data_IF_037382441736
#
_entry.id   IF_037382441736
#
_cell.length_a   1.000
_cell.length_b   1.000
_cell.length_c   1.000
_cell.angle_alpha   90.00
_cell.angle_beta   90.00
_cell.angle_gamma   90.00
#
_symmetry.space_group_name_H-M   'P 1'
#
loop_
_entity.id
_entity.type
_entity.pdbx_description
1 polymer ?
#
# COMPACT_ATOMS: atom_id res chain seq x y z
N UNK A 1 5.02 6.02 -19.84
CA UNK A 1 5.67 5.69 -18.59
C UNK A 1 5.56 4.35 -18.26
N UNK A 2 6.38 3.93 -17.59
CA UNK A 2 6.56 2.48 -16.69
C UNK A 2 5.08 2.55 -15.41
N UNK A 3 3.80 1.75 -15.85
CA UNK A 3 3.24 1.06 -14.77
C UNK A 3 3.78 1.01 -12.95
N UNK A 4 3.08 1.59 -12.49
CA UNK A 4 4.08 1.88 -10.84
C UNK A 4 2.48 0.91 -10.47
N UNK A 5 2.73 -0.42 -9.74
CA UNK A 5 1.92 -1.27 -8.88
C UNK A 5 2.12 -0.79 -7.62
N UNK A 6 1.10 -1.02 -6.38
CA UNK A 6 1.02 -1.02 -5.05
C UNK A 6 0.53 -2.81 -4.94
N UNK A 7 1.67 -3.03 -3.91
CA UNK A 7 1.47 -3.90 -2.45
C UNK A 7 0.59 -3.51 -1.51
N UNK A 8 -0.21 -4.01 -0.58
CA UNK A 8 -0.59 -3.71 0.38
C UNK A 8 -0.43 -5.02 1.52
N UNK A 9 -0.04 -4.98 2.42
CA UNK A 9 -0.46 -6.44 3.33
C UNK A 9 -0.81 -5.70 4.73
N UNK A 10 -1.84 -6.34 5.17
CA UNK A 10 -3.03 -6.04 6.07
C UNK A 10 -2.34 -7.39 7.17
N UNK A 11 -1.82 -7.18 8.42
CA UNK A 11 -1.66 -8.21 8.94
C UNK A 11 -1.75 -7.99 10.63
N UNK A 12 -1.67 -9.21 11.36
CA UNK A 12 -2.07 -9.45 12.36
C UNK A 12 -0.23 -9.56 13.24
N UNK A 13 0.18 -8.87 14.26
CA UNK A 13 1.49 -8.97 14.75
C UNK A 13 1.56 -10.33 15.19
N UNK A 14 3.17 -10.73 14.96
CA UNK A 14 3.34 -12.32 15.72
C UNK A 14 4.16 -11.50 17.63
N UNK A 15 5.03 -10.21 16.98
CA UNK A 15 5.65 -9.78 18.20
C UNK A 15 4.40 -9.37 19.26
N UNK A 16 4.80 -9.53 20.96
CA UNK A 16 3.91 -8.98 21.84
C UNK A 16 4.03 -7.74 21.81
N UNK A 17 4.58 -6.65 21.62
CA UNK A 17 4.56 -5.03 21.39
C UNK A 17 5.27 -4.72 20.45
N UNK A 18 4.87 -3.35 19.91
CA UNK A 18 5.01 -2.67 18.78
C UNK A 18 6.76 -2.49 18.74
N UNK A 19 7.09 -2.16 19.69
CA UNK A 19 8.87 -2.30 19.79
C UNK A 19 9.53 -3.59 19.16
N UNK A 20 9.07 -4.64 19.54
CA UNK A 20 9.55 -5.71 18.93
C UNK A 20 9.17 -6.00 18.01
N UNK A 21 8.02 -5.79 17.34
CA UNK A 21 7.66 -5.66 16.32
C UNK A 21 8.35 -4.85 15.46
N UNK A 22 9.16 -4.06 15.73
CA UNK A 22 9.96 -2.92 14.93
C UNK A 22 11.48 -3.25 14.68
N UNK A 23 12.22 -3.97 16.05
CA UNK A 23 13.13 -5.10 15.81
C UNK A 23 12.78 -5.79 14.83
N UNK A 24 12.14 -6.89 15.12
CA UNK A 24 11.99 -7.93 13.82
C UNK A 24 11.62 -7.36 12.72
N UNK A 25 10.81 -6.30 12.37
CA UNK A 25 10.96 -5.76 11.19
C UNK A 25 12.38 -5.05 10.40
N UNK A 26 13.07 -4.39 11.14
CA UNK A 26 14.50 -3.46 10.73
C UNK A 26 15.60 -5.33 11.01
N UNK A 27 15.18 -6.15 11.24
CA UNK A 27 16.57 -7.34 11.20
C UNK A 27 15.75 -8.21 9.94
N UNK A 28 14.44 -8.07 9.19
CA UNK A 28 14.25 -9.25 8.13
C UNK A 28 13.65 -8.11 7.38
N UNK A 29 12.80 -7.26 6.83
CA UNK A 29 11.81 -6.69 6.06
C UNK A 29 13.13 -5.16 5.76
N UNK A 30 13.23 -4.78 6.85
CA UNK A 30 14.36 -3.99 6.73
C UNK A 30 15.88 -3.71 6.75
N UNK A 31 16.48 -5.28 6.79
CA UNK A 31 17.84 -5.32 6.62
C UNK A 31 18.33 -4.90 5.22
N UNK A 32 19.90 -4.38 5.56
CA UNK A 32 20.01 -3.58 4.07
C UNK A 32 20.24 -4.73 2.98
N UNK A 33 20.36 -5.81 3.09
CA UNK A 33 20.66 -6.68 1.76
C UNK A 33 18.69 -7.18 1.40
N UNK A 34 17.99 -7.51 2.19
CA UNK A 34 16.84 -7.07 1.86
C UNK A 34 16.40 -6.09 0.93
N UNK A 35 16.42 -5.27 1.16
CA UNK A 35 16.46 -3.97 0.80
C UNK A 35 17.10 -3.70 -0.48
N UNK A 36 17.90 -4.21 -0.55
CA UNK A 36 19.29 -4.01 -1.62
C UNK A 36 18.51 -4.89 -2.99
N UNK A 37 17.73 -6.39 -2.40
CA UNK A 37 17.46 -7.63 -3.43
C UNK A 37 15.99 -7.08 -3.90
N UNK A 38 15.11 -6.51 -2.51
CA UNK A 38 13.75 -5.77 -3.39
C UNK A 38 13.75 -4.67 -4.33
N UNK A 39 14.68 -3.79 -4.25
CA UNK A 39 15.08 -2.66 -5.13
C UNK A 39 15.63 -3.13 -6.36
N UNK A 40 16.76 -4.25 -6.35
CA UNK A 40 16.68 -4.79 -7.65
C UNK A 40 15.68 -5.21 -8.71
N UNK A 41 14.70 -6.18 -8.14
CA UNK A 41 13.79 -6.59 -8.50
C UNK A 41 12.76 -5.54 -8.75
N UNK A 42 12.80 -4.23 -8.77
CA UNK A 42 11.67 -3.06 -8.89
C UNK A 42 11.16 -2.74 -7.85
N UNK A 43 11.46 -2.81 -6.45
CA UNK A 43 10.70 -2.04 -5.01
C UNK A 43 11.28 -0.22 -5.42
N UNK A 44 10.59 -0.09 -4.93
CA UNK A 44 10.46 2.33 -4.91
C UNK A 44 10.59 2.35 -3.25
N UNK A 45 9.59 2.07 -3.28
CA UNK A 45 9.07 2.43 -1.98
C UNK A 45 8.63 1.01 -0.63
N UNK A 46 9.12 1.41 0.25
CA UNK A 46 8.13 0.43 1.63
C UNK A 46 7.98 1.60 2.38
N UNK A 47 6.63 1.50 2.76
CA UNK A 47 5.81 2.37 4.28
C UNK A 47 5.36 1.27 5.20
N UNK A 48 5.23 1.14 6.44
CA UNK A 48 4.82 0.61 7.73
C UNK A 48 4.34 1.75 8.66
N UNK A 49 2.79 0.90 8.61
CA UNK A 49 1.83 2.18 9.14
C UNK A 49 1.60 1.23 10.24
N UNK A 50 1.13 2.04 11.30
CA UNK A 50 0.43 1.26 12.48
C UNK A 50 -1.41 1.75 12.98
N UNK A 51 -2.61 1.36 13.62
CA UNK A 51 -3.87 1.96 13.60
C UNK A 51 -3.87 2.94 14.29
N UNK A 52 -4.04 3.89 14.02
CA UNK A 52 -4.07 5.71 14.94
C UNK A 52 -5.05 5.20 16.29
N UNK A 53 -6.47 4.37 16.37
CA UNK A 53 -7.43 4.29 16.97
C UNK A 53 -7.51 3.01 17.54
N UNK A 54 -6.64 2.40 16.98
CA UNK A 54 -6.59 0.63 17.90
C UNK A 54 -5.90 0.28 18.03
N UNK A 55 -5.82 -0.03 19.53
CA UNK A 55 -4.47 -0.57 20.61
C UNK A 55 -3.64 -1.76 19.72
N UNK A 56 -2.17 -1.73 19.84
CA UNK A 56 -1.56 -2.92 19.00
C UNK A 56 -2.09 -4.17 18.97
N UNK A 57 -1.66 -4.33 17.71
CA UNK A 57 -2.17 -5.81 17.12
C UNK A 57 -2.08 -6.12 15.84
N UNK A 58 -1.27 -4.96 14.82
CA UNK A 58 -1.96 -4.81 13.45
C UNK A 58 -0.75 -4.11 12.83
N UNK A 59 -0.18 -4.65 11.90
CA UNK A 59 0.42 -3.27 10.73
C UNK A 59 -0.24 -3.57 9.26
N UNK A 60 0.18 -2.39 8.75
CA UNK A 60 -0.15 -2.06 7.54
C UNK A 60 1.03 -1.87 6.55
N UNK A 61 1.30 -2.54 5.61
CA UNK A 61 2.55 -2.27 4.81
C UNK A 61 1.86 -1.22 3.69
N UNK A 62 2.24 -0.87 2.94
CA UNK A 62 2.49 -0.37 1.63
C UNK A 62 3.79 -0.59 0.61
N UNK A 63 3.74 -1.04 -0.11
CA UNK A 63 4.94 -0.94 -1.04
C UNK A 63 4.62 -0.79 -2.54
N UNK A 64 5.74 0.47 -3.38
CA UNK A 64 5.33 0.12 -4.55
C UNK A 64 6.45 -0.33 -5.37
N UNK A 65 5.98 -0.85 -6.55
CA UNK A 65 6.71 -1.42 -7.32
C UNK A 65 6.44 -1.30 -8.92
N UNK A 66 7.23 -1.51 -9.55
CA UNK A 66 7.46 -0.87 -10.93
C UNK A 66 7.51 -2.12 -11.85
N UNK A 67 7.07 -3.88 -11.13
CA UNK A 67 6.82 -4.88 -11.88
C UNK A 67 6.07 -5.90 -10.91
N UNK A 68 4.85 -6.38 -11.38
CA UNK A 68 4.77 -7.80 -10.86
C UNK A 68 5.08 -8.67 -10.81
N UNK A 69 5.90 -8.71 -11.79
CA UNK A 69 6.81 -10.49 -12.19
C UNK A 69 8.28 -9.98 -10.91
N UNK A 70 8.51 -8.97 -10.93
CA UNK A 70 9.69 -8.01 -9.99
C UNK A 70 9.04 -8.90 -7.95
N UNK A 71 7.76 -8.09 -8.44
CA UNK A 71 7.19 -8.47 -6.85
C UNK A 71 6.91 -9.85 -6.48
N UNK A 72 6.29 -10.50 -7.40
CA UNK A 72 5.92 -12.13 -6.92
C UNK A 72 7.65 -13.10 -6.89
N UNK A 73 8.52 -12.40 -7.59
CA UNK A 73 10.28 -13.38 -7.19
C UNK A 73 10.59 -13.08 -6.27
N UNK A 74 9.94 -11.90 -5.66
CA UNK A 74 10.85 -11.11 -4.10
C UNK A 74 10.28 -12.21 -2.95
N UNK A 75 9.18 -11.80 -3.25
CA UNK A 75 8.23 -12.74 -2.24
C UNK A 75 8.09 -13.94 -2.27
N UNK A 76 8.47 -14.84 -3.34
CA UNK A 76 8.75 -16.33 -3.58
C UNK A 76 10.07 -16.54 -3.11
N UNK A 77 10.78 -15.74 -2.65
CA UNK A 77 11.93 -16.06 -1.78
C UNK A 77 11.58 -16.64 -0.48
N UNK A 78 11.90 -17.85 -0.36
CA UNK A 78 12.05 -18.55 0.99
C UNK A 78 12.10 -18.11 2.67
N UNK A 79 13.28 -16.95 2.86
CA UNK A 79 13.88 -16.00 3.24
C UNK A 79 13.19 -14.72 3.47
N UNK A 80 12.32 -14.43 3.00
CA UNK A 80 11.70 -13.15 2.50
C UNK A 80 10.25 -13.85 3.68
N UNK A 81 9.84 -14.96 2.91
CA UNK A 81 8.75 -15.36 3.84
C UNK A 81 8.53 -16.26 5.16
N UNK A 82 10.32 -16.60 5.60
CA UNK A 82 10.23 -16.88 6.72
C UNK A 82 10.27 -15.44 7.94
N UNK A 83 10.95 -14.29 6.61
CA UNK A 83 11.16 -13.27 7.78
C UNK A 83 9.83 -12.62 8.19
N UNK A 84 8.87 -12.41 6.91
CA UNK A 84 7.30 -12.19 6.95
C UNK A 84 6.41 -13.28 8.31
N UNK A 85 6.83 -14.59 8.66
CA UNK A 85 6.18 -15.33 9.28
C UNK A 85 6.64 -14.85 10.98
N UNK A 86 7.75 -13.99 10.82
CA UNK A 86 8.35 -13.67 12.43
C UNK A 86 7.33 -12.19 12.27
N UNK A 87 7.41 -11.74 11.42
CA UNK A 87 6.38 -10.42 11.78
C UNK A 87 4.70 -10.53 11.77
N UNK A 88 4.21 -11.26 11.22
CA UNK A 88 3.03 -11.60 11.09
C UNK A 88 2.47 -12.85 11.56
N UNK A 89 1.23 -13.31 12.50
CA UNK A 89 0.35 -14.27 12.57
C UNK A 89 -0.47 -14.93 11.63
N UNK A 90 -0.85 -13.40 11.01
CA UNK A 90 -2.17 -13.58 9.61
C UNK A 90 -1.71 -12.14 8.78
N UNK A 91 -1.95 -12.69 7.39
CA UNK A 91 -1.81 -11.35 6.93
C UNK A 91 -2.77 -11.45 5.39
N UNK A 92 -2.71 -10.73 4.79
CA UNK A 92 -3.44 -9.78 3.44
C UNK A 92 -2.74 -9.80 2.53
N UNK A 93 -2.08 -10.24 1.98
CA UNK A 93 -1.33 -9.28 0.90
C UNK A 93 -2.20 -9.40 -0.68
N UNK A 94 -2.21 -8.04 -1.17
CA UNK A 94 -2.74 -7.82 -2.30
C UNK A 94 -1.73 -6.79 -2.99
N UNK A 95 -2.33 -7.50 -4.42
CA UNK A 95 -1.43 -6.35 -5.67
C UNK A 95 -2.54 -5.59 -6.43
N UNK A 96 -2.01 -4.40 -6.18
CA UNK A 96 -3.06 -3.68 -6.92
C UNK A 96 -2.73 -2.90 -7.92
N UNK A 97 -3.15 -2.83 -9.28
CA UNK A 97 -2.96 -1.59 -10.46
C UNK A 97 -3.77 -0.24 -10.63
N UNK A 98 -2.64 0.91 -11.00
CA UNK A 98 -3.88 2.17 -10.71
C UNK A 98 -5.33 2.09 -11.40
N UNK A 99 -6.20 2.69 -11.10
CA UNK A 99 -7.42 2.85 -11.41
C UNK A 99 -7.48 4.21 -12.91
N UNK A 100 -7.37 3.64 -14.01
CA UNK A 100 -7.13 4.65 -15.26
C UNK A 100 -8.08 5.74 -15.37
N UNK A 101 -8.10 6.97 -15.29
CA UNK A 101 -8.72 8.01 -15.66
C UNK A 101 -9.94 7.82 -14.08
N UNK A 102 -9.25 7.52 -12.51
CA UNK A 102 -9.74 8.41 -11.52
C UNK A 102 -8.65 9.46 -11.09
N UNK A 103 -9.24 10.44 -10.97
CA UNK A 103 -8.62 11.79 -10.68
C UNK A 103 -7.74 11.73 -9.43
N UNK A 104 -6.61 11.74 -9.77
CA UNK A 104 -5.62 11.68 -8.56
C UNK A 104 -4.39 12.77 -7.99
N UNK A 105 -4.10 13.01 -7.40
CA UNK A 105 -3.06 13.90 -7.02
C UNK A 105 -1.81 13.70 -5.87
N UNK A 106 -1.09 14.20 -6.15
CA UNK A 106 0.17 14.51 -4.79
C UNK A 106 1.01 15.79 -5.15
N UNK A 107 0.66 16.54 -3.85
CA UNK A 107 1.26 17.28 -3.07
C UNK A 107 3.16 17.29 -2.43
N UNK A 108 3.51 18.36 -3.15
CA UNK A 108 4.81 18.17 -2.13
C UNK A 108 4.18 18.34 -0.58
N UNK A 109 5.05 16.96 0.27
CA UNK A 109 4.85 17.07 1.63
C UNK A 109 6.17 18.40 2.13
N UNK A 110 5.66 19.17 3.46
CA UNK A 110 6.16 20.22 4.03
C UNK A 110 7.15 19.17 4.45
N UNK A 111 8.40 20.00 4.47
CA UNK A 111 10.09 20.10 4.99
C UNK A 111 9.86 19.66 6.40
N UNK A 112 10.11 18.43 6.89
CA UNK A 112 10.66 18.32 8.29
C UNK A 112 9.90 16.89 9.12
N UNK A 113 8.83 16.94 8.81
CA UNK A 113 7.47 15.89 8.95
C UNK A 113 7.83 14.75 8.57
N UNK A 114 8.36 13.22 9.28
CA UNK A 114 8.64 11.90 8.81
C UNK A 114 7.25 11.37 8.87
N UNK A 115 6.39 11.70 10.18
CA UNK A 115 4.96 11.17 10.32
C UNK A 115 4.27 11.29 9.40
N UNK A 116 3.28 10.37 8.71
CA UNK A 116 2.16 11.05 8.23
C UNK A 116 0.85 9.59 8.83
N UNK A 117 -0.45 10.36 8.34
CA UNK A 117 -1.10 9.73 8.37
C UNK A 117 -1.94 8.94 7.10
N UNK A 118 -2.61 7.91 7.19
CA UNK A 118 -3.37 7.56 6.35
C UNK A 118 -4.13 7.21 5.93
N UNK A 119 -5.47 7.31 5.40
CA UNK A 119 -6.90 7.00 4.89
C UNK A 119 -6.74 5.99 3.72
N UNK A 120 -7.53 4.73 4.43
CA UNK A 120 -7.31 3.51 3.31
C UNK A 120 -9.03 3.24 2.91
N UNK A 121 -9.66 3.10 2.13
CA UNK A 121 -10.89 2.70 1.61
C UNK A 121 -10.61 1.35 0.78
N UNK A 122 -11.54 0.26 1.04
CA UNK A 122 -11.07 -1.29 0.30
C UNK A 122 -12.64 -1.56 0.38
N UNK A 123 -13.22 -1.69 -0.75
CA UNK A 123 -14.35 -2.39 -0.92
C UNK A 123 -14.64 -2.66 -2.66
N UNK A 124 -15.78 -3.44 -3.10
CA UNK A 124 -16.31 -3.44 -4.18
C UNK A 124 -17.58 -2.78 -4.54
N UNK A 125 -17.24 -2.23 -6.00
CA UNK A 125 -17.68 -1.20 -6.32
C UNK A 125 -18.84 -2.46 -7.86
N UNK A 126 -20.10 -1.76 -8.33
CA UNK A 126 -21.29 -2.16 -8.75
C UNK A 126 -20.13 -2.05 -10.57
N UNK A 127 -19.74 -1.16 -11.01
CA UNK A 127 -18.94 -0.89 -11.87
C UNK A 127 -17.65 -0.05 -12.06
N UNK A 128 -16.49 0.05 -12.97
CA UNK A 128 -15.43 0.66 -12.81
C UNK A 128 -15.73 1.92 -13.26
N UNK A 129 -16.51 2.05 -14.50
CA UNK A 129 -17.11 3.58 -14.81
C UNK A 129 -18.07 4.15 -13.97
N UNK A 130 -19.14 4.10 -12.91
CA UNK A 130 -19.36 4.10 -12.33
C UNK A 130 -19.10 4.97 -10.99
N UNK A 131 -17.88 4.15 -10.49
CA UNK A 131 -16.92 4.36 -9.56
C UNK A 131 -16.51 5.45 -9.71
N UNK A 132 -15.71 5.40 -11.35
CA UNK A 132 -15.01 6.73 -11.33
C UNK A 132 -14.98 7.83 -11.48
N UNK A 133 -16.49 8.20 -11.87
CA UNK A 133 -17.19 9.04 -12.25
C UNK A 133 -17.53 9.97 -11.09
N UNK A 134 -18.30 8.90 -10.14
CA UNK A 134 -18.82 9.24 -8.90
C UNK A 134 -17.34 9.53 -7.83
N UNK A 135 -16.18 8.89 -7.93
CA UNK A 135 -15.12 9.34 -7.28
C UNK A 135 -14.27 10.62 -8.08
N UNK A 136 -14.46 10.80 -8.50
CA UNK A 136 -13.51 11.87 -9.56
C UNK A 136 -14.73 12.95 -8.72
N UNK A 137 -15.98 13.09 -9.09
CA UNK A 137 -16.98 14.44 -8.57
C UNK A 137 -17.05 14.34 -7.32
N UNK A 138 -16.88 13.49 -6.21
CA UNK A 138 -16.18 13.74 -5.00
C UNK A 138 -14.71 14.39 -4.60
N UNK A 139 -13.82 14.25 -5.42
CA UNK A 139 -12.87 14.05 -4.92
C UNK A 139 -12.01 15.29 -5.34
N UNK A 140 -12.70 16.15 -6.80
CA UNK A 140 -12.84 17.29 -7.81
C UNK A 140 -13.58 18.74 -6.43
N UNK A 141 -14.87 18.19 -5.97
CA UNK A 141 -15.54 19.04 -5.03
C UNK A 141 -14.78 19.22 -3.70
N UNK A 142 -14.24 18.18 -3.23
CA UNK A 142 -13.37 17.95 -2.16
C UNK A 142 -11.62 18.39 -1.87
N UNK A 143 -11.21 18.42 -3.20
CA UNK A 143 -10.51 19.02 -3.23
C UNK A 143 -9.33 19.93 -2.55
N UNK A 144 -10.06 21.22 -2.68
CA UNK A 144 -9.08 22.43 -2.16
C UNK A 144 -9.24 22.27 -0.46
N UNK A 145 -10.46 21.69 0.15
CA UNK A 145 -10.69 21.49 1.51
C UNK A 145 -9.91 20.53 1.73
N UNK A 146 -9.80 19.26 1.40
CA UNK A 146 -8.67 18.17 1.83
C UNK A 146 -7.60 18.93 1.97
N UNK A 147 -6.71 19.92 0.71
CA UNK A 147 -5.83 20.39 0.78
C UNK A 147 -5.61 21.46 2.20
N UNK A 148 -6.60 22.09 2.27
CA UNK A 148 -6.40 22.83 3.52
C UNK A 148 -6.28 22.14 4.78
N UNK A 149 -6.64 21.22 4.63
CA UNK A 149 -6.45 19.80 6.24
C UNK A 149 -5.46 19.08 6.01
N UNK A 150 -4.54 19.32 5.07
CA UNK A 150 -3.08 18.56 5.17
C UNK A 150 -2.98 17.59 4.49
N UNK A 151 -4.41 17.26 2.91
CA UNK A 151 -4.05 16.35 2.60
C UNK A 151 -3.11 16.00 1.86
N UNK A 152 -2.03 15.33 1.11
CA UNK A 152 -0.48 15.12 0.68
C UNK A 152 -1.04 14.22 -0.94
N UNK A 153 -1.80 13.31 -0.92
CA UNK A 153 -2.00 12.74 -1.52
C UNK A 153 -3.55 12.53 -1.85
N UNK A 154 -4.10 11.88 -2.71
CA UNK A 154 -5.12 10.80 -3.19
C UNK A 154 -4.61 9.77 -4.38
N UNK A 155 -5.58 8.60 -4.08
CA UNK A 155 -4.94 7.48 -5.65
C UNK A 155 -5.54 6.54 -5.10
N UNK A 156 -5.82 6.04 -6.41
CA UNK A 156 -7.39 4.76 -6.32
C UNK A 156 -6.51 3.93 -7.33
N UNK A 157 -6.69 2.36 -6.65
CA UNK A 157 -6.31 1.06 -7.81
C UNK A 157 -7.40 0.39 -7.54
N UNK A 158 -7.35 -0.34 -8.61
CA UNK A 158 -8.19 -1.69 -8.75
C UNK A 158 -6.79 -3.08 -8.61
N UNK A 159 -7.68 -4.19 -7.73
CA UNK A 159 -7.11 -4.79 -7.45
C UNK A 159 -6.50 -6.13 -8.77
N UNK A 160 -5.48 -6.15 -8.84
CA UNK A 160 -4.60 -6.56 -10.16
C UNK A 160 -5.45 -8.35 -10.28
N UNK A 161 -5.44 -8.72 -11.41
CA UNK A 161 -6.13 -10.53 -11.37
C UNK A 161 -5.39 -10.68 -12.49
N UNK A 162 -5.06 -12.04 -12.71
CA UNK A 162 -3.96 -12.73 -13.50
C UNK A 162 -4.60 -12.17 -15.27
N UNK A 163 -4.08 -12.47 -16.48
CA UNK A 163 -3.81 -12.39 -17.59
C UNK A 163 -4.76 -13.37 -17.86
N UNK A 164 -6.12 -12.33 -18.31
CA UNK A 164 -6.72 -13.67 -18.91
C UNK A 164 -8.39 -13.84 -18.44
N UNK A 165 -7.83 -12.94 -16.68
CA UNK A 165 -9.43 -13.16 -15.58
C UNK A 165 -10.30 -12.29 -15.95
N UNK A 166 -11.38 -12.29 -15.89
CA UNK A 166 -12.48 -10.56 -15.96
C UNK A 166 -11.15 -9.53 -14.56
N UNK A 167 -11.45 -8.61 -15.14
CA UNK A 167 -11.43 -7.40 -14.30
C UNK A 167 -11.66 -7.31 -12.85
N UNK A 168 -11.25 -7.29 -11.74
CA UNK A 168 -11.64 -6.61 -10.72
C UNK A 168 -12.76 -5.96 -10.31
N UNK A 169 -13.57 -6.20 -9.55
CA UNK A 169 -14.15 -4.61 -8.81
C UNK A 169 -14.21 -4.06 -7.52
N UNK A 170 -13.07 -4.84 -7.02
CA UNK A 170 -12.78 -4.45 -6.12
C UNK A 170 -11.50 -3.03 -6.14
N UNK A 171 -12.19 -1.92 -5.05
CA UNK A 171 -11.33 -0.77 -4.76
C UNK A 171 -10.68 -0.61 -4.52
N UNK A 172 -9.62 0.05 -3.45
CA UNK A 172 -8.57 0.74 -2.81
C UNK A 172 -8.02 1.78 -3.43
N UNK A 173 -8.77 2.79 -2.44
CA UNK A 173 -8.95 4.38 -2.29
C UNK A 173 -7.71 4.22 -0.99
N UNK A 174 -6.33 5.34 -1.34
CA UNK A 174 -5.65 5.54 -0.26
C UNK A 174 -5.53 7.36 -0.14
N UNK A 175 -5.60 7.70 0.96
CA UNK A 175 -5.40 9.37 1.28
C UNK A 175 -3.97 9.24 2.13
N UNK A 176 -3.24 10.27 2.11
CA UNK A 176 -1.89 10.27 2.65
C UNK A 176 -2.34 11.87 3.11
#
# INVERSE_FOLDING_TARGET
MSQIFLLTIRGTLAPASLEAARQVHNQTAGAPEGVAAARSLGDLSHMVYVPANLGFGELFIMDLWTSPTGLNQFFSDAQVQQGATMIFTQRDPVVWAPAEGFFTYHLPAPTGHNDRYIGVIRGSVASREQARTTMNSIVSQGLQKARKLGSLSHEAYFRLTPPGSPESLELFGVDV
#
